data_IF_069281213502
#
_entry.id   IF_069281213502
#
_cell.length_a   1.000
_cell.length_b   1.000
_cell.length_c   1.000
_cell.angle_alpha   90.00
_cell.angle_beta   90.00
_cell.angle_gamma   90.00
#
_symmetry.space_group_name_H-M   'P 1'
#
loop_
_entity.id
_entity.type
_entity.pdbx_description
1 polymer ?
#
# COMPACT_ATOMS: atom_id res chain seq x y z
N UNK A 1 -12.95 6.18 3.43
CA UNK A 1 -11.53 6.82 3.57
C UNK A 1 -11.46 7.46 4.85
N UNK A 2 -12.32 8.62 4.92
CA UNK A 2 -12.44 9.19 6.24
C UNK A 2 -13.51 8.58 7.19
N UNK A 3 -13.22 8.38 8.65
CA UNK A 3 -13.64 7.55 9.50
C UNK A 3 -13.90 6.37 9.29
N UNK A 4 -12.94 5.86 8.43
CA UNK A 4 -12.65 4.16 8.58
C UNK A 4 -11.69 3.64 9.97
N UNK A 5 -12.03 3.15 10.38
CA UNK A 5 -10.67 2.67 11.30
C UNK A 5 -10.21 1.52 10.64
N UNK A 6 -8.68 1.34 10.39
CA UNK A 6 -7.73 0.09 9.95
C UNK A 6 -7.49 -0.48 11.10
N UNK A 7 -7.19 -2.07 10.30
CA UNK A 7 -6.42 -2.88 11.29
C UNK A 7 -4.72 -3.06 10.34
N UNK A 8 -4.02 -2.25 11.35
CA UNK A 8 -2.71 -2.50 10.78
C UNK A 8 -1.88 -3.95 11.29
N UNK A 9 -1.20 -4.39 10.54
CA UNK A 9 -0.52 -5.49 10.31
C UNK A 9 1.08 -4.99 9.87
N UNK A 10 2.08 -5.28 11.12
CA UNK A 10 3.11 -5.43 10.64
C UNK A 10 3.91 -6.24 10.27
N UNK A 11 4.52 -6.45 9.53
CA UNK A 11 5.47 -7.66 9.18
C UNK A 11 6.76 -7.03 8.58
N UNK A 12 7.93 -8.05 9.52
CA UNK A 12 9.16 -7.66 9.68
C UNK A 12 9.41 -9.03 8.46
N UNK A 13 10.56 -8.83 7.38
CA UNK A 13 11.07 -9.86 6.60
C UNK A 13 12.30 -10.98 7.42
N UNK A 14 12.48 -11.98 7.26
CA UNK A 14 13.67 -12.56 7.44
C UNK A 14 14.92 -12.08 6.55
N UNK A 15 15.92 -11.67 6.93
CA UNK A 15 17.33 -11.98 6.79
C UNK A 15 17.55 -12.34 5.30
N UNK A 16 17.00 -13.63 5.67
CA UNK A 16 17.30 -14.82 4.36
C UNK A 16 16.33 -14.47 2.93
N UNK A 17 15.39 -13.76 3.32
CA UNK A 17 15.00 -13.42 2.30
C UNK A 17 14.86 -12.28 1.49
N UNK A 18 15.17 -11.88 0.56
CA UNK A 18 15.52 -10.84 -0.43
C UNK A 18 14.30 -9.89 -0.51
N UNK A 19 13.87 -8.73 -0.05
CA UNK A 19 13.00 -7.67 0.07
C UNK A 19 13.75 -6.29 -0.35
N UNK A 20 12.55 -5.16 -0.89
CA UNK A 20 13.00 -3.54 -1.21
C UNK A 20 12.61 -3.19 0.55
N UNK A 21 12.21 -3.60 1.05
CA UNK A 21 11.74 -2.99 2.75
C UNK A 21 11.88 -4.44 3.79
N UNK A 22 12.56 -4.38 4.77
CA UNK A 22 12.90 -5.17 5.77
C UNK A 22 11.71 -5.03 6.63
N UNK A 23 11.14 -3.96 7.14
CA UNK A 23 9.54 -3.75 7.50
C UNK A 23 8.60 -3.20 6.91
N UNK A 24 7.42 -3.61 6.91
CA UNK A 24 5.98 -3.05 6.14
C UNK A 24 4.81 -3.64 7.03
N UNK A 25 4.04 -2.52 6.71
CA UNK A 25 2.38 -2.25 7.32
C UNK A 25 1.40 -2.53 6.22
N UNK A 26 0.94 -3.74 6.41
CA UNK A 26 -0.45 -3.32 5.83
C UNK A 26 -1.64 -2.91 6.53
N UNK A 27 -2.42 -2.12 6.26
CA UNK A 27 -3.36 -1.87 6.69
C UNK A 27 -4.95 -1.99 6.21
N UNK A 28 -5.71 -3.04 6.90
CA UNK A 28 -6.98 -3.46 6.32
C UNK A 28 -8.42 -2.68 6.83
N UNK A 29 -8.96 -2.40 5.80
CA UNK A 29 -11.07 -2.15 6.07
C UNK A 29 -11.14 -3.33 6.66
N UNK A 30 -12.68 -2.46 7.55
CA UNK A 30 -13.54 -3.80 7.86
C UNK A 30 -14.02 -5.07 7.31
N UNK A 31 -14.06 -4.33 5.77
CA UNK A 31 -13.89 -5.58 4.88
C UNK A 31 -13.02 -6.81 4.65
N UNK A 32 -11.77 -6.63 5.62
CA UNK A 32 -10.56 -7.14 4.67
C UNK A 32 -9.79 -7.38 3.95
N UNK A 33 -10.04 -5.69 3.06
CA UNK A 33 -9.25 -5.07 2.14
C UNK A 33 -8.39 -4.15 2.47
N UNK A 34 -6.64 -4.58 1.99
CA UNK A 34 -5.50 -3.79 1.74
C UNK A 34 -6.41 -2.20 1.42
N UNK A 35 -6.05 -1.41 2.53
CA UNK A 35 -6.10 0.12 2.16
C UNK A 35 -5.07 0.95 1.63
N UNK A 36 -4.32 0.42 2.60
CA UNK A 36 -2.91 1.59 2.10
C UNK A 36 -1.61 -0.11 3.00
N UNK A 37 -0.20 0.44 2.35
CA UNK A 37 0.56 -0.48 2.48
C UNK A 37 1.96 0.48 2.84
N UNK A 38 2.26 0.48 3.88
CA UNK A 38 3.43 1.07 4.18
C UNK A 38 4.87 0.52 4.62
N UNK A 39 5.76 1.20 3.43
CA UNK A 39 7.16 0.62 3.76
C UNK A 39 8.05 1.96 3.61
N UNK A 40 9.53 1.08 3.80
CA UNK A 40 10.63 2.20 3.66
C UNK A 40 11.38 1.19 2.62
N UNK A 41 12.30 2.32 1.64
CA UNK A 41 13.03 1.66 0.10
C UNK A 41 13.79 1.59 1.07
N UNK A 42 14.91 0.56 1.47
CA UNK A 42 15.99 0.51 1.94
C UNK A 42 17.14 0.67 1.29
N UNK A 43 16.87 0.04 -0.26
CA UNK A 43 17.64 0.10 -1.00
C UNK A 43 17.60 1.77 -2.10
N UNK A 44 16.94 2.47 -1.90
CA UNK A 44 16.86 3.56 -2.33
C UNK A 44 16.91 4.68 -1.63
N UNK A 45 17.81 4.86 -0.62
CA UNK A 45 18.03 5.74 0.04
C UNK A 45 17.03 5.52 1.57
N UNK A 46 15.95 4.81 1.66
CA UNK A 46 15.19 5.03 2.82
C UNK A 46 14.01 5.67 2.62
N UNK A 47 14.12 6.10 0.83
CA UNK A 47 12.58 6.53 0.40
C UNK A 47 11.30 6.03 1.07
N UNK A 48 10.38 6.54 2.01
CA UNK A 48 9.55 6.31 2.63
C UNK A 48 8.03 6.41 1.63
N UNK A 49 7.39 5.32 1.09
CA UNK A 49 5.89 4.57 1.06
C UNK A 49 5.12 4.64 1.60
N UNK A 50 3.67 5.82 1.57
CA UNK A 50 2.54 5.14 1.89
C UNK A 50 1.46 4.77 0.12
N UNK A 51 1.43 3.58 0.06
CA UNK A 51 0.55 3.36 -1.21
C UNK A 51 -0.43 3.07 -0.62
N UNK A 52 -1.47 3.80 -0.99
CA UNK A 52 -3.03 3.48 -1.00
C UNK A 52 -3.86 2.92 -2.22
N UNK A 53 -4.78 2.18 -1.94
CA UNK A 53 -5.37 1.58 -2.78
C UNK A 53 -6.79 2.01 -2.85
N UNK A 54 -7.25 2.19 -3.76
CA UNK A 54 -8.66 2.31 -4.12
C UNK A 54 -9.26 1.87 -4.95
N UNK A 55 -10.94 2.18 -5.38
CA UNK A 55 -11.46 1.40 -6.34
C UNK A 55 -11.62 0.21 -6.66
N UNK A 56 -11.72 -0.56 -5.77
CA UNK A 56 -11.65 -1.97 -6.38
C UNK A 56 -12.95 -2.39 -7.11
N UNK A 57 -13.00 -3.26 -7.78
CA UNK A 57 -13.54 -3.99 -8.24
C UNK A 57 -13.90 -5.52 -8.11
N UNK A 58 -14.90 -6.65 -8.34
CA UNK A 58 -15.10 -7.98 -7.98
C UNK A 58 -14.36 -8.35 -9.49
N UNK A 59 -13.89 -9.61 -9.71
CA UNK A 59 -13.47 -9.83 -11.07
C UNK A 59 -13.35 -11.60 -10.48
N UNK A 60 -14.74 -12.00 -11.03
CA UNK A 60 -14.66 -13.78 -10.49
C UNK A 60 -14.41 -13.70 -9.10
N UNK A 61 -14.79 -13.21 -8.28
CA UNK A 61 -14.80 -13.35 -6.64
C UNK A 61 -13.62 -12.83 -6.04
N UNK A 62 -12.28 -12.32 -7.21
CA UNK A 62 -11.18 -11.75 -6.45
C UNK A 62 -11.75 -9.91 -6.59
N UNK A 63 -11.15 -9.83 -5.50
CA UNK A 63 -11.61 -7.79 -5.34
C UNK A 63 -10.34 -7.35 -5.32
N UNK A 64 -9.82 -6.86 -6.65
CA UNK A 64 -8.99 -6.02 -6.94
C UNK A 64 -8.92 -4.23 -6.54
N UNK A 65 -7.83 -4.17 -6.38
CA UNK A 65 -7.67 -2.52 -6.16
C UNK A 65 -7.70 -1.93 -7.62
N UNK A 66 -8.00 -1.14 -8.17
CA UNK A 66 -7.99 -0.54 -9.42
C UNK A 66 -6.74 0.92 -9.93
N UNK A 67 -6.85 1.27 -8.31
CA UNK A 67 -6.33 2.68 -8.28
C UNK A 67 -5.10 2.36 -6.93
N UNK A 68 -3.76 2.91 -7.54
CA UNK A 68 -2.85 3.06 -6.25
C UNK A 68 -2.08 4.49 -6.43
N UNK A 69 -1.64 4.88 -5.25
CA UNK A 69 -1.29 6.18 -5.13
C UNK A 69 -0.33 6.40 -4.26
N UNK A 70 0.97 6.20 -4.41
CA UNK A 70 2.08 6.54 -3.94
C UNK A 70 2.53 7.90 -3.10
N UNK A 71 2.52 8.40 -1.49
CA UNK A 71 3.09 9.77 -1.16
C UNK A 71 4.49 9.09 -0.65
N UNK A 72 5.51 10.06 0.17
CA UNK A 72 6.06 9.93 1.26
C UNK A 72 5.26 9.91 2.29
N UNK A 73 5.79 9.39 3.22
CA UNK A 73 6.16 10.17 4.66
C UNK A 73 6.84 10.82 5.53
N UNK A 74 6.20 11.39 6.71
CA UNK A 74 7.46 12.05 7.32
C UNK A 74 6.70 11.24 9.63
N UNK A 75 7.85 11.31 10.00
CA UNK A 75 7.63 11.07 11.59
C UNK A 75 6.65 9.19 11.52
N UNK A 76 5.51 9.92 12.29
CA UNK A 76 4.49 8.45 12.56
C UNK A 76 3.69 8.54 11.22
N UNK A 77 4.34 8.06 10.41
CA UNK A 77 3.29 7.83 9.11
C UNK A 77 2.81 8.90 8.48
N UNK A 78 2.81 10.59 8.17
CA UNK A 78 2.29 11.57 8.36
C UNK A 78 2.45 11.42 6.59
N UNK A 79 1.19 11.91 6.20
CA UNK A 79 1.77 11.73 4.73
C UNK A 79 2.26 13.14 4.19
N UNK A 80 3.31 13.08 3.38
CA UNK A 80 3.52 14.34 2.57
C UNK A 80 2.89 14.25 1.20
N UNK A 81 1.87 15.02 0.98
CA UNK A 81 0.61 15.01 -0.33
C UNK A 81 0.79 15.44 -1.39
N UNK A 82 2.60 16.08 -1.44
CA UNK A 82 3.21 16.77 -3.10
C UNK A 82 4.53 16.15 -2.34
N UNK A 83 5.70 15.87 -4.08
CA UNK A 83 4.56 15.56 -4.39
C UNK A 83 4.01 13.49 -4.97
N UNK A 84 2.82 13.24 -5.46
CA UNK A 84 2.40 12.39 -5.98
C UNK A 84 3.57 11.35 -6.12
N UNK A 85 4.13 10.54 -5.49
CA UNK A 85 5.19 10.07 -6.00
C UNK A 85 5.26 8.83 -6.83
N UNK A 86 4.03 8.09 -6.81
CA UNK A 86 3.89 7.03 -8.20
C UNK A 86 2.22 7.12 -8.82
N UNK A 87 1.63 6.78 -9.54
CA UNK A 87 0.23 6.99 -10.25
C UNK A 87 0.11 5.66 -10.77
N UNK A 88 -0.67 4.71 -10.11
CA UNK A 88 -0.77 3.84 -10.86
C UNK A 88 -2.63 3.82 -11.21
N UNK A 89 -2.97 3.40 -12.60
CA UNK A 89 -4.29 3.15 -12.95
C UNK A 89 -4.64 2.33 -13.83
N UNK A 90 -5.10 1.05 -13.05
CA UNK A 90 -5.65 -0.18 -13.78
C UNK A 90 -6.54 0.39 -14.78
N UNK A 91 -6.64 0.24 -16.18
CA UNK A 91 -7.73 -0.24 -16.40
C UNK A 91 -8.22 -1.18 -17.44
N UNK A 92 -7.46 -2.34 -17.72
CA UNK A 92 -8.29 -3.81 -18.27
C UNK A 92 -7.36 -4.81 -16.75
N UNK A 93 -7.96 -5.40 -16.39
CA UNK A 93 -8.04 -6.50 -15.76
C UNK A 93 -8.37 -7.72 -16.40
N UNK A 94 -7.71 -9.15 -16.60
CA UNK A 94 -8.65 -9.96 -16.68
C UNK A 94 -7.90 -11.06 -15.84
N UNK A 95 -8.55 -12.01 -15.16
CA UNK A 95 -8.71 -13.37 -13.94
C UNK A 95 -8.87 -14.58 -15.57
N UNK A 96 -7.90 -15.58 -15.72
CA UNK A 96 -8.60 -16.25 -16.74
C UNK A 96 -7.73 -17.55 -16.36
#
# INVERSE_FOLDING_TARGET
MEGETWRRLKVTVPDNVKSHTQEQISCFGPDGLLRRHDYTVDILGGATGLNYASEYRDMDGIIIPTKRRIYAYEGDYKPVMDPLLVKIDMGEIKVS
#
